data_IF_050904657405
#
_entry.id   IF_050904657405
#
_cell.length_a   1.000
_cell.length_b   1.000
_cell.length_c   1.000
_cell.angle_alpha   90.00
_cell.angle_beta   90.00
_cell.angle_gamma   90.00
#
_symmetry.space_group_name_H-M   'P 1'
#
loop_
_entity.id
_entity.type
_entity.pdbx_description
1 polymer ?
#
# COMPACT_ATOMS: atom_id res chain seq x y z
N UNK A 1 10.71 23.85 -8.56
CA UNK A 1 10.82 23.85 -7.45
C UNK A 1 11.01 22.52 -6.63
N UNK A 2 11.77 22.49 -5.51
CA UNK A 2 11.98 21.69 -4.51
C UNK A 2 10.56 21.49 -3.70
N UNK A 3 9.67 21.93 -3.42
CA UNK A 3 8.67 22.28 -2.37
C UNK A 3 7.24 21.81 -3.10
N UNK A 4 6.52 20.85 -2.98
CA UNK A 4 5.05 20.45 -3.48
C UNK A 4 4.49 21.92 -2.88
N UNK A 5 3.86 22.12 -3.85
CA UNK A 5 2.55 22.75 -3.77
C UNK A 5 1.26 22.49 -2.92
N UNK A 6 0.89 23.58 -2.21
CA UNK A 6 -0.03 23.34 -1.08
C UNK A 6 -1.30 22.26 -1.18
N UNK A 7 -1.82 22.43 -2.30
CA UNK A 7 -2.48 21.43 -3.03
C UNK A 7 -2.33 20.07 -3.24
N UNK A 8 -1.15 19.56 -2.97
CA UNK A 8 -0.51 18.28 -3.21
C UNK A 8 -0.44 17.84 -1.88
N UNK A 9 -0.01 18.97 -0.90
CA UNK A 9 -0.12 18.67 0.82
C UNK A 9 -1.33 18.28 1.00
N UNK A 10 -2.48 19.00 0.79
CA UNK A 10 -3.55 18.79 1.08
C UNK A 10 -4.54 17.52 0.67
N UNK A 11 -3.86 17.14 -0.59
CA UNK A 11 -4.08 15.62 -1.38
C UNK A 11 -3.33 14.99 -1.83
N UNK A 12 -2.30 14.38 -0.61
CA UNK A 12 -1.52 13.60 -1.02
C UNK A 12 -1.65 12.02 -1.58
N UNK A 13 -2.52 11.70 -1.68
CA UNK A 13 -3.37 10.49 -2.16
C UNK A 13 -3.95 10.48 -3.75
N UNK A 14 -3.18 10.42 -4.56
CA UNK A 14 -4.02 10.80 -5.72
C UNK A 14 -3.88 8.86 -6.43
N UNK A 15 -3.59 8.05 -5.49
CA UNK A 15 -3.36 6.94 -6.86
C UNK A 15 -3.47 5.77 -5.75
N UNK A 16 -4.90 4.93 -6.08
CA UNK A 16 -4.89 3.98 -5.45
C UNK A 16 -5.29 2.96 -6.44
N UNK A 17 -5.00 1.53 -6.54
CA UNK A 17 -5.55 0.62 -7.37
C UNK A 17 -7.06 0.45 -6.60
N UNK A 18 -8.19 0.43 -8.07
CA UNK A 18 -9.05 0.08 -8.22
C UNK A 18 -9.67 -1.44 -8.21
N UNK A 19 -10.69 -1.67 -6.87
CA UNK A 19 -11.50 -2.85 -7.01
C UNK A 19 -12.14 -3.14 -7.46
N UNK A 20 -12.17 -5.00 -8.10
CA UNK A 20 -13.94 -5.69 -8.43
C UNK A 20 -13.98 -6.42 -7.38
N UNK A 21 -15.36 -6.35 -7.04
CA UNK A 21 -16.16 -6.68 -6.05
C UNK A 21 -17.43 -7.98 -6.75
N UNK A 22 -17.32 -9.20 -6.21
CA UNK A 22 -18.48 -9.76 -6.34
C UNK A 22 -19.71 -9.13 -5.71
N UNK A 23 -21.07 -10.05 -6.23
CA UNK A 23 -22.23 -9.31 -5.34
C UNK A 23 -22.45 -9.53 -4.35
N UNK A 24 -21.82 -10.64 -3.30
CA UNK A 24 -21.40 -10.79 -1.99
C UNK A 24 -20.34 -10.17 -1.43
N UNK A 25 -19.81 -9.09 -2.03
CA UNK A 25 -18.80 -8.13 -1.52
C UNK A 25 -17.75 -9.09 -1.44
N UNK A 26 -17.03 -10.20 -2.31
CA UNK A 26 -15.84 -10.45 -2.08
C UNK A 26 -15.07 -10.61 -3.05
N UNK A 27 -13.49 -9.85 -2.66
CA UNK A 27 -12.86 -9.14 -3.49
C UNK A 27 -12.66 -10.20 -4.84
N UNK A 28 -13.01 -9.70 -5.91
CA UNK A 28 -11.98 -10.61 -7.38
C UNK A 28 -11.26 -10.44 -7.45
N UNK A 29 -10.44 -9.32 -7.60
CA UNK A 29 -9.13 -8.76 -7.74
C UNK A 29 -9.14 -6.86 -7.81
N UNK A 30 -7.46 -6.53 -8.21
CA UNK A 30 -7.32 -5.10 -8.35
C UNK A 30 -6.69 -4.79 -9.74
N UNK A 31 -7.09 -3.06 -9.79
CA UNK A 31 -6.48 -3.22 -11.12
C UNK A 31 -5.71 -1.61 -10.60
N UNK A 32 -3.95 -2.28 -10.97
CA UNK A 32 -2.88 -1.36 -10.70
C UNK A 32 -1.83 -1.29 -11.90
N UNK A 33 -1.11 -0.52 -12.13
CA UNK A 33 -0.25 -0.15 -13.07
C UNK A 33 1.23 -0.68 -12.73
N UNK A 34 1.91 -0.22 -11.32
CA UNK A 34 2.79 0.01 -10.96
C UNK A 34 2.68 -0.44 -9.19
N UNK A 35 1.91 -0.51 -8.49
CA UNK A 35 1.63 -0.99 -6.95
C UNK A 35 0.41 -0.92 -6.84
N UNK A 36 0.07 -1.67 -6.30
CA UNK A 36 -1.12 -2.45 -5.34
C UNK A 36 -1.83 -1.59 -4.21
N UNK A 37 -1.75 -0.44 -4.46
CA UNK A 37 -1.97 0.49 -3.02
C UNK A 37 -3.98 0.41 -3.23
N UNK A 38 -4.28 -0.28 -2.01
CA UNK A 38 -5.56 -0.36 -1.70
C UNK A 38 -5.50 0.56 0.05
N UNK A 39 -6.12 1.56 -0.32
CA UNK A 39 -6.23 2.47 1.22
C UNK A 39 -7.44 1.62 2.16
N UNK A 40 -7.23 1.82 3.64
CA UNK A 40 -7.27 1.44 4.39
C UNK A 40 -7.77 2.61 5.59
N UNK A 41 -9.14 2.88 6.12
CA UNK A 41 -9.05 3.73 7.25
C UNK A 41 -8.79 2.99 8.39
N UNK A 42 -8.40 4.44 9.42
CA UNK A 42 -7.79 4.05 10.45
C UNK A 42 -8.50 3.10 11.41
N UNK A 43 -10.09 2.62 11.21
CA UNK A 43 -10.87 2.08 12.12
C UNK A 43 -10.29 0.28 11.66
N UNK A 44 -9.64 0.17 10.34
CA UNK A 44 -9.50 -0.67 10.30
C UNK A 44 -8.34 -1.58 10.19
N UNK A 45 -7.32 -0.54 10.78
CA UNK A 45 -6.30 -1.05 10.99
C UNK A 45 -6.16 -1.41 12.59
N UNK A 46 -5.34 -2.42 12.59
CA UNK A 46 -5.18 -3.50 14.08
C UNK A 46 -4.24 -2.42 15.05
N UNK A 47 -4.76 -1.89 16.17
CA UNK A 47 -4.24 -1.36 17.16
C UNK A 47 -2.73 -1.47 17.49
N UNK A 48 -2.48 -2.44 17.54
CA UNK A 48 -1.38 -3.17 17.56
C UNK A 48 0.12 -2.73 16.49
N UNK A 49 -0.40 -2.72 15.30
CA UNK A 49 0.24 -1.97 13.92
C UNK A 49 0.58 -0.32 14.70
N UNK A 50 -0.12 0.60 14.97
CA UNK A 50 -0.50 1.67 15.43
C UNK A 50 1.10 2.44 16.66
N UNK A 51 0.57 0.63 17.70
CA UNK A 51 1.50 0.94 18.79
C UNK A 51 2.79 0.37 18.50
N UNK A 52 3.03 -0.19 17.83
CA UNK A 52 4.75 -0.96 17.28
C UNK A 52 5.29 -0.02 16.83
N UNK A 53 4.27 0.95 15.65
CA UNK A 53 4.87 1.53 14.57
C UNK A 53 5.62 3.03 15.69
N UNK A 54 4.82 3.36 16.55
CA UNK A 54 4.72 4.42 17.35
C UNK A 54 6.37 4.25 18.49
N UNK A 55 6.23 2.93 18.91
CA UNK A 55 7.20 2.82 20.00
C UNK A 55 8.32 2.61 19.13
N UNK A 56 8.66 2.16 17.77
CA UNK A 56 9.85 1.26 17.20
C UNK A 56 10.78 3.09 17.02
N UNK A 57 9.55 3.65 15.63
CA UNK A 57 10.06 4.88 14.76
C UNK A 57 9.77 6.15 15.49
N UNK A 58 8.98 6.35 16.86
CA UNK A 58 8.79 7.77 16.81
C UNK A 58 8.48 7.71 18.22
N UNK A 59 8.63 7.00 19.54
CA UNK A 59 8.42 7.10 20.58
C UNK A 59 7.67 8.20 21.27
N UNK A 60 7.81 9.75 21.10
CA UNK A 60 7.42 10.94 21.26
C UNK A 60 6.36 11.67 20.45
N UNK A 61 5.91 11.04 19.27
CA UNK A 61 4.88 10.93 17.91
C UNK A 61 4.20 12.03 18.23
N UNK A 62 3.07 11.79 19.44
CA UNK A 62 2.22 12.48 19.97
C UNK A 62 2.72 13.79 20.51
N UNK A 63 4.25 14.18 21.00
CA UNK A 63 4.47 15.21 21.69
C UNK A 63 5.16 16.78 20.63
N UNK A 64 5.22 16.32 19.43
CA UNK A 64 5.67 17.28 18.94
C UNK A 64 5.00 17.33 17.78
N UNK A 65 5.44 18.49 16.78
CA UNK A 65 4.60 18.99 16.02
C UNK A 65 5.61 18.62 14.49
N UNK A 66 5.36 17.53 13.81
CA UNK A 66 6.40 17.08 12.87
C UNK A 66 8.14 16.96 13.16
N UNK A 67 8.51 17.45 13.44
CA UNK A 67 10.03 17.28 13.85
C UNK A 67 10.27 17.25 15.35
N UNK A 68 10.90 16.16 15.68
CA UNK A 68 11.19 15.96 17.65
C UNK A 68 12.69 16.60 17.73
N UNK A 69 12.64 17.99 18.16
CA UNK A 69 13.87 18.56 18.49
C UNK A 69 15.05 18.07 19.47
N UNK A 70 14.28 16.79 20.49
CA UNK A 70 14.86 16.56 21.43
C UNK A 70 15.44 15.32 21.00
N UNK A 71 14.88 14.36 20.30
CA UNK A 71 14.91 13.29 19.24
C UNK A 71 16.48 13.44 18.47
N UNK A 72 16.46 14.54 17.63
CA UNK A 72 17.47 15.20 17.03
C UNK A 72 18.42 15.32 18.04
N UNK A 73 18.57 15.78 18.71
CA UNK A 73 19.44 16.85 19.64
C UNK A 73 20.57 15.47 20.57
N UNK A 74 19.73 14.47 20.42
CA UNK A 74 20.18 12.88 21.55
C UNK A 74 21.08 12.65 20.37
N UNK A 75 20.43 12.16 19.12
CA UNK A 75 20.75 11.72 17.89
C UNK A 75 21.80 11.97 17.35
N UNK A 76 22.12 13.75 17.42
CA UNK A 76 23.54 13.80 16.98
C UNK A 76 24.62 14.22 18.46
N UNK A 77 24.19 13.68 19.78
CA UNK A 77 25.01 13.41 20.74
C UNK A 77 25.52 12.02 20.83
N UNK A 78 24.80 11.50 20.56
CA UNK A 78 24.99 9.66 20.35
C UNK A 78 25.89 9.32 19.18
N UNK A 79 25.62 9.99 18.34
CA UNK A 79 26.65 9.69 16.88
C UNK A 79 27.47 10.29 16.96
N UNK A 80 27.66 12.16 17.17
CA UNK A 80 28.75 12.56 16.93
C UNK A 80 30.10 12.23 18.16
N UNK A 81 29.18 12.31 18.96
CA UNK A 81 30.47 12.52 20.36
C UNK A 81 30.52 11.01 20.94
N UNK A 82 30.20 10.41 20.79
CA UNK A 82 30.14 8.98 21.90
C UNK A 82 30.11 7.74 20.70
N UNK A 83 29.83 8.30 19.13
CA UNK A 83 30.55 7.27 18.14
C UNK A 83 29.54 6.01 18.08
N UNK A 84 28.61 6.20 18.76
CA UNK A 84 27.40 4.72 18.67
C UNK A 84 26.64 4.69 17.19
N UNK A 85 27.22 4.58 16.19
CA UNK A 85 26.17 4.44 15.19
C UNK A 85 25.26 3.79 14.64
N UNK A 86 24.88 3.02 15.90
CA UNK A 86 23.67 1.96 16.20
C UNK A 86 22.67 3.08 16.97
N UNK A 87 22.81 4.08 17.14
CA UNK A 87 21.76 4.93 18.50
C UNK A 87 20.50 5.02 17.39
N UNK A 88 19.43 4.80 18.05
CA UNK A 88 18.15 5.22 17.21
C UNK A 88 17.75 6.53 16.33
N UNK A 89 16.78 6.47 15.06
CA UNK A 89 17.40 7.33 14.23
C UNK A 89 16.64 8.61 15.25
N UNK A 90 17.04 9.82 14.89
CA UNK A 90 15.93 11.07 14.93
C UNK A 90 15.13 11.46 13.83
N UNK A 91 14.70 10.57 13.06
CA UNK A 91 13.46 11.17 12.17
C UNK A 91 12.59 10.94 12.61
N UNK A 92 10.98 11.70 12.55
CA UNK A 92 9.72 11.37 12.95
C UNK A 92 9.33 10.35 12.24
N UNK A 93 7.90 10.10 12.01
CA UNK A 93 7.05 9.17 11.14
C UNK A 93 6.52 10.32 10.30
N UNK A 94 6.19 11.62 10.90
CA UNK A 94 6.01 12.49 9.61
C UNK A 94 6.91 12.83 8.42
N UNK A 95 8.54 13.01 9.40
CA UNK A 95 9.09 13.13 8.40
C UNK A 95 9.81 11.99 7.48
N UNK A 96 9.51 10.91 7.80
CA UNK A 96 9.40 9.59 7.03
C UNK A 96 8.12 9.31 5.89
N UNK A 97 6.96 9.92 5.89
CA UNK A 97 6.26 10.64 5.21
C UNK A 97 6.45 11.50 4.58
N UNK A 98 6.55 12.92 4.56
CA UNK A 98 7.78 13.45 3.79
C UNK A 98 7.99 13.15 2.73
N UNK A 99 9.02 12.40 2.92
CA UNK A 99 9.61 11.41 2.55
C UNK A 99 9.35 10.80 1.12
N UNK A 100 8.37 9.83 1.94
CA UNK A 100 7.51 8.68 0.99
C UNK A 100 7.43 9.58 -0.49
N UNK A 101 6.20 10.47 0.01
CA UNK A 101 5.29 11.55 -0.82
C UNK A 101 6.14 12.24 -1.49
N UNK A 102 6.79 12.89 -1.31
CA UNK A 102 7.71 14.31 -1.81
C UNK A 102 9.37 14.30 -2.27
N UNK A 103 9.75 13.52 -1.36
CA UNK A 103 11.63 13.15 -1.80
C UNK A 103 11.74 12.15 -3.08
N UNK A 104 12.49 12.84 -4.09
CA UNK A 104 12.91 12.24 -4.93
C UNK A 104 14.28 11.18 -4.67
N UNK A 105 14.55 10.20 -5.01
CA UNK A 105 15.37 9.24 -4.79
C UNK A 105 17.02 10.25 -4.86
N UNK A 106 17.44 10.17 -3.92
CA UNK A 106 18.86 10.81 -4.23
C UNK A 106 19.93 9.77 -4.83
N UNK A 107 20.66 10.57 -5.51
CA UNK A 107 21.77 9.97 -6.49
C UNK A 107 23.11 10.04 -5.32
N UNK A 108 23.00 10.84 -4.33
CA UNK A 108 24.31 11.19 -3.86
C UNK A 108 24.37 11.86 -2.39
N UNK A 109 25.26 11.65 -1.47
CA UNK A 109 25.25 11.71 -0.04
C UNK A 109 24.73 13.08 0.17
N UNK A 110 25.59 14.05 -0.41
CA UNK A 110 25.43 15.60 -0.80
C UNK A 110 23.90 15.90 -0.95
N UNK A 111 23.05 15.58 -1.96
CA UNK A 111 21.81 15.50 -2.16
C UNK A 111 20.52 15.37 -1.36
N UNK A 112 21.31 14.27 -0.78
CA UNK A 112 20.31 13.59 0.83
C UNK A 112 20.83 14.10 1.77
N UNK A 113 21.81 14.86 2.39
CA UNK A 113 21.73 16.28 2.80
C UNK A 113 21.20 16.90 2.97
N UNK A 114 20.73 17.54 1.56
CA UNK A 114 19.68 18.71 0.90
C UNK A 114 18.57 18.50 1.47
N UNK A 115 17.77 17.20 1.14
CA UNK A 115 17.03 17.19 1.10
C UNK A 115 16.19 17.04 2.71
N UNK A 116 17.11 16.74 3.46
CA UNK A 116 17.02 16.79 5.13
C UNK A 116 15.82 18.16 5.39
N UNK A 117 16.50 19.20 5.74
CA UNK A 117 15.47 20.65 5.74
C UNK A 117 14.74 20.49 4.91
N UNK A 118 14.08 19.99 3.57
CA UNK A 118 12.64 19.94 2.80
C UNK A 118 12.32 18.79 3.15
N UNK A 119 12.55 18.08 4.13
CA UNK A 119 11.27 17.05 4.48
C UNK A 119 10.88 17.74 6.28
N UNK A 120 11.84 18.52 6.58
CA UNK A 120 11.36 18.76 7.63
C UNK A 120 10.43 19.98 7.76
N UNK A 121 10.61 21.11 6.47
CA UNK A 121 9.28 21.69 6.36
C UNK A 121 8.22 21.30 5.84
N UNK A 122 8.36 20.06 5.02
CA UNK A 122 6.96 19.30 4.85
C UNK A 122 6.29 18.88 6.12
N UNK A 123 6.82 18.31 7.02
CA UNK A 123 6.75 17.59 7.86
C UNK A 123 5.78 18.41 8.84
N UNK A 124 6.00 19.77 8.68
CA UNK A 124 5.52 20.58 9.77
C UNK A 124 4.46 20.80 9.10
N UNK A 125 4.35 21.06 7.61
CA UNK A 125 3.03 21.10 7.04
C UNK A 125 2.17 20.49 7.19
N UNK A 126 2.03 18.87 7.12
CA UNK A 126 1.56 17.75 7.01
C UNK A 126 0.84 17.66 8.35
N UNK A 127 1.95 18.26 9.83
CA UNK A 127 1.11 18.30 11.01
C UNK A 127 0.15 19.46 10.89
N UNK A 128 0.47 20.81 10.12
CA UNK A 128 -0.77 21.56 10.41
C UNK A 128 -2.20 21.03 9.58
N UNK A 129 -2.23 20.38 8.66
CA UNK A 129 -3.11 19.79 7.73
C UNK A 129 -4.01 18.57 8.56
N UNK A 130 -3.27 17.87 9.14
CA UNK A 130 -3.61 16.10 9.18
C UNK A 130 -3.23 16.00 10.82
N UNK A 131 -4.41 15.42 11.70
CA UNK A 131 -4.36 14.62 12.72
C UNK A 131 -3.02 13.59 13.20
N UNK A 132 -2.37 13.36 13.76
CA UNK A 132 -1.49 12.43 14.45
C UNK A 132 -2.12 11.07 13.62
N UNK A 133 -3.39 11.15 13.93
CA UNK A 133 -4.13 9.14 13.80
C UNK A 133 -4.20 9.37 12.27
N UNK A 134 -4.49 10.37 11.29
CA UNK A 134 -4.23 10.32 9.62
C UNK A 134 -3.14 10.03 9.20
N UNK A 135 -2.29 10.82 9.95
CA UNK A 135 -0.40 10.80 9.88
C UNK A 135 -0.02 9.49 9.92
N UNK A 136 -0.50 8.74 10.42
CA UNK A 136 0.10 7.26 10.83
C UNK A 136 -0.81 6.25 9.93
N UNK A 137 -2.25 6.74 9.45
CA UNK A 137 -3.14 5.64 8.53
C UNK A 137 -2.36 5.85 7.24
N UNK A 138 -2.12 7.29 7.10
CA UNK A 138 -1.27 7.64 5.52
C UNK A 138 0.08 6.71 5.77
N UNK A 139 1.08 6.97 6.69
CA UNK A 139 1.76 6.38 6.50
C UNK A 139 2.43 4.78 6.33
N UNK A 140 0.78 4.34 7.10
CA UNK A 140 1.05 2.61 6.72
C UNK A 140 0.13 2.16 5.46
N UNK A 141 -0.76 3.12 4.71
CA UNK A 141 -1.19 3.12 3.60
C UNK A 141 -0.04 3.36 2.30
N UNK A 142 0.78 4.01 2.34
CA UNK A 142 2.44 4.45 1.27
C UNK A 142 3.31 3.96 1.76
N UNK A 143 3.59 3.22 2.65
CA UNK A 143 4.80 2.29 2.63
C UNK A 143 5.02 0.64 1.88
N UNK A 144 6.10 1.12 1.25
CA UNK A 144 5.84 -0.04 0.44
C UNK A 144 6.96 -1.09 1.00
N UNK A 145 6.12 -2.22 1.39
CA UNK A 145 6.44 -3.87 2.04
C UNK A 145 6.80 -4.37 0.59
N UNK A 146 7.41 -4.10 -0.64
CA UNK A 146 7.79 -4.79 -1.57
C UNK A 146 6.70 -6.38 -1.92
N UNK A 147 6.99 -7.06 -2.41
CA UNK A 147 6.23 -7.76 -3.21
C UNK A 147 5.13 -7.34 -4.27
N UNK A 148 5.23 -6.41 -4.54
CA UNK A 148 3.50 -5.72 -4.99
C UNK A 148 2.85 -5.21 -3.79
N UNK A 149 2.72 -5.37 -2.78
CA UNK A 149 2.52 -5.25 -0.91
C UNK A 149 2.52 -3.72 -1.03
N UNK A 150 2.07 -2.27 -1.56
CA UNK A 150 2.13 -1.04 -1.29
C UNK A 150 0.89 -0.88 -0.11
N UNK A 151 1.12 -0.49 1.14
CA UNK A 151 0.41 -0.30 1.88
C UNK A 151 0.09 -1.56 3.29
N UNK A 152 -0.55 -0.88 4.39
CA UNK A 152 -0.91 -2.32 5.05
C UNK A 152 -1.52 -3.40 5.04
N UNK A 153 -2.94 -2.98 3.83
CA UNK A 153 -3.63 -3.88 3.98
C UNK A 153 -3.25 -4.85 2.46
N UNK A 154 -2.31 -4.56 1.74
CA UNK A 154 -2.16 -5.30 0.62
C UNK A 154 -0.45 -6.40 1.49
N UNK A 155 0.15 -5.82 2.35
CA UNK A 155 1.13 -6.22 3.22
C UNK A 155 0.83 -6.97 4.06
N UNK A 156 -0.69 -7.30 5.08
CA UNK A 156 -1.16 -8.46 5.46
C UNK A 156 -1.78 -9.14 4.72
N UNK A 157 -2.23 -9.25 3.68
CA UNK A 157 -3.02 -10.26 2.51
C UNK A 157 -1.44 -10.62 2.26
N UNK A 158 -0.27 -10.30 1.47
CA UNK A 158 0.88 -10.98 0.96
C UNK A 158 0.92 -12.07 2.09
N UNK A 159 1.24 -11.04 3.21
CA UNK A 159 2.55 -11.97 3.65
C UNK A 159 1.79 -12.95 4.66
N UNK A 160 0.33 -12.41 5.00
CA UNK A 160 -0.36 -13.20 6.21
C UNK A 160 -1.63 -14.06 6.05
N UNK A 161 -2.23 -13.70 4.93
CA UNK A 161 -3.57 -14.22 4.58
C UNK A 161 -4.84 -13.51 5.03
N UNK A 162 -4.13 -12.03 5.71
CA UNK A 162 -5.26 -11.64 6.37
C UNK A 162 -6.05 -10.44 6.52
N UNK A 163 -6.61 -9.60 6.94
CA UNK A 163 -6.78 -8.38 7.00
C UNK A 163 -6.26 -7.86 8.27
N UNK A 164 -5.94 -6.39 7.86
CA UNK A 164 -4.69 -5.12 8.21
C UNK A 164 -5.47 -5.13 10.20
N UNK A 165 -6.80 -5.27 9.93
CA UNK A 165 -6.95 -5.12 11.42
C UNK A 165 -6.89 -6.85 12.24
N UNK A 166 -7.00 -7.32 11.50
CA UNK A 166 -6.69 -8.86 12.24
C UNK A 166 -5.35 -9.54 12.35
N UNK A 167 -4.19 -8.60 12.00
CA UNK A 167 -2.67 -8.95 12.55
C UNK A 167 -2.69 -9.25 14.13
N UNK A 168 -2.47 -10.23 14.72
CA UNK A 168 -1.32 -10.32 15.62
C UNK A 168 -0.21 -9.26 16.02
N UNK A 169 -0.05 -9.22 17.50
CA UNK A 169 1.34 -8.50 17.66
C UNK A 169 2.13 -8.72 17.23
N UNK A 170 2.67 -10.35 17.06
CA UNK A 170 4.23 -10.62 16.52
C UNK A 170 3.54 -10.59 14.62
N UNK A 171 2.53 -10.64 14.11
CA UNK A 171 2.38 -10.74 12.73
C UNK A 171 2.72 -8.41 12.31
N UNK A 172 1.98 -7.94 13.29
CA UNK A 172 2.09 -6.38 13.18
C UNK A 172 3.69 -5.88 13.40
N UNK A 173 4.29 -6.18 14.77
CA UNK A 173 5.53 -6.27 15.07
C UNK A 173 6.76 -6.50 13.67
N UNK A 174 6.27 -8.02 13.13
CA UNK A 174 7.30 -8.00 11.84
C UNK A 174 6.98 -6.82 10.34
N UNK A 175 5.65 -6.42 10.31
CA UNK A 175 5.33 -5.32 9.11
C UNK A 175 6.51 -4.27 9.46
N UNK A 176 6.41 -3.96 11.01
CA UNK A 176 6.66 -2.75 11.20
C UNK A 176 8.56 -2.95 11.62
N UNK A 177 8.76 -3.77 11.75
CA UNK A 177 10.13 -4.15 11.81
C UNK A 177 11.01 -4.11 9.66
N UNK A 178 9.96 -4.38 9.14
CA UNK A 178 10.59 -4.18 7.82
C UNK A 178 10.13 -2.76 7.68
N UNK A 179 9.66 -1.64 8.21
CA UNK A 179 9.79 -0.07 7.98
C UNK A 179 11.17 0.44 8.30
N UNK A 180 11.83 -0.16 8.85
CA UNK A 180 13.59 0.34 8.62
C UNK A 180 14.14 -0.38 7.58
N UNK A 181 13.99 -1.03 6.96
CA UNK A 181 14.69 -1.42 5.85
C UNK A 181 13.78 -2.50 4.73
N UNK A 182 13.01 -2.32 4.37
CA UNK A 182 12.02 -3.69 3.77
C UNK A 182 12.44 -4.62 2.76
N UNK A 183 13.89 -4.42 2.46
CA UNK A 183 14.92 -5.65 1.59
C UNK A 183 15.91 -5.87 2.47
N UNK A 184 16.32 -5.20 3.57
CA UNK A 184 17.16 -5.94 4.43
C UNK A 184 16.13 -7.09 5.34
N UNK A 185 15.57 -6.67 6.22
CA UNK A 185 13.93 -7.15 6.98
C UNK A 185 13.31 -7.86 6.00
N UNK A 186 13.67 -8.58 5.15
CA UNK A 186 12.24 -9.00 4.47
C UNK A 186 11.82 -10.69 4.86
N UNK A 187 10.89 -10.96 5.61
CA UNK A 187 10.90 -12.60 5.44
C UNK A 187 10.81 -13.43 5.01
N UNK A 188 10.66 -13.22 3.67
CA UNK A 188 10.94 -13.98 2.53
C UNK A 188 12.21 -14.07 2.28
N UNK A 189 12.71 -13.28 2.27
CA UNK A 189 14.29 -13.52 2.27
C UNK A 189 14.92 -14.09 3.15
N UNK A 190 14.87 -13.38 4.54
CA UNK A 190 15.59 -14.24 5.86
C UNK A 190 14.90 -14.11 6.82
N UNK A 191 13.88 -14.92 6.69
CA UNK A 191 12.88 -15.27 8.22
C UNK A 191 14.45 -14.87 9.42
N UNK A 192 15.25 -15.54 9.89
CA UNK A 192 16.03 -15.15 11.01
C UNK A 192 16.19 -13.61 11.30
N UNK A 193 16.44 -12.74 10.46
CA UNK A 193 17.17 -11.39 10.34
C UNK A 193 15.97 -10.69 11.11
N UNK A 194 14.37 -11.42 10.20
CA UNK A 194 13.84 -10.68 10.05
C UNK A 194 12.72 -11.09 11.59
N UNK A 195 12.69 -11.85 12.24
CA UNK A 195 12.31 -12.55 13.54
C UNK A 195 13.26 -12.07 14.49
N UNK A 196 14.83 -11.35 14.08
CA UNK A 196 15.67 -10.66 15.12
C UNK A 196 15.06 -9.23 15.04
N UNK A 197 14.51 -8.61 13.65
CA UNK A 197 14.42 -7.21 14.30
C UNK A 197 12.81 -7.03 14.55
N UNK A 198 11.97 -7.92 13.93
CA UNK A 198 10.48 -8.31 14.72
C UNK A 198 10.48 -8.39 17.27
N UNK A 199 11.46 -8.72 17.04
CA UNK A 199 11.82 -8.64 18.96
C UNK A 199 12.59 -7.74 19.15
N UNK A 200 13.36 -6.82 18.34
CA UNK A 200 13.61 -5.34 18.49
C UNK A 200 12.04 -4.58 18.58
N UNK A 201 11.55 -4.96 17.90
CA UNK A 201 10.02 -3.54 17.68
C UNK A 201 9.58 -4.43 19.19
N UNK A 202 9.56 -5.47 19.39
CA UNK A 202 8.20 -6.04 20.89
C UNK A 202 9.22 -5.43 21.94
N UNK A 203 10.87 -5.59 21.70
CA UNK A 203 11.16 -4.69 22.83
C UNK A 203 10.88 -3.27 23.24
N UNK A 204 11.09 -2.47 22.19
CA UNK A 204 10.63 -0.98 22.16
C UNK A 204 9.15 -0.73 22.26
N UNK A 205 7.86 -2.00 21.98
CA UNK A 205 6.80 -2.13 22.23
C UNK A 205 6.84 -1.69 24.27
N UNK A 206 7.67 -2.65 24.70
CA UNK A 206 7.85 -3.19 26.23
C UNK A 206 8.31 -1.74 26.83
N UNK A 207 9.12 -0.92 26.43
CA UNK A 207 9.65 0.34 26.29
C UNK A 207 8.43 1.51 26.62
N UNK A 208 7.83 1.52 25.76
CA UNK A 208 6.71 2.29 26.02
C UNK A 208 5.29 1.96 26.43
N UNK A 209 5.54 0.75 27.33
CA UNK A 209 4.22 0.42 28.06
C UNK A 209 3.36 -0.61 27.52
N UNK A 210 3.46 -0.73 25.96
CA UNK A 210 2.44 -0.95 25.16
C UNK A 210 2.57 -2.41 25.47
N UNK A 211 3.60 -3.04 25.88
CA UNK A 211 3.29 -5.19 26.34
C UNK A 211 4.71 -5.02 27.45
N UNK A 212 3.47 -6.00 27.90
CA UNK A 212 4.67 -6.96 29.18
C UNK A 212 5.72 -7.09 29.09
N UNK A 213 6.74 -7.59 29.83
CA UNK A 213 7.99 -7.89 29.68
C UNK A 213 7.50 -9.94 28.87
N UNK A 214 6.71 -10.22 30.53
CA UNK A 214 6.61 -11.70 30.03
C UNK A 214 5.83 -12.19 28.81
N UNK A 215 4.95 -11.36 28.30
CA UNK A 215 4.42 -11.47 26.98
C UNK A 215 5.44 -11.02 25.76
N UNK A 216 6.24 -10.13 25.66
CA UNK A 216 7.03 -10.09 25.19
C UNK A 216 8.32 -11.43 24.81
N UNK A 217 8.23 -12.13 26.08
CA UNK A 217 9.25 -13.18 25.95
C UNK A 217 8.95 -14.34 25.66
N UNK A 218 7.23 -14.33 25.72
CA UNK A 218 6.63 -15.24 25.09
C UNK A 218 6.78 -15.04 23.43
N UNK A 219 6.59 -14.06 23.13
CA UNK A 219 5.80 -13.66 21.02
C UNK A 219 7.65 -13.76 21.11
N UNK A 220 8.58 -13.35 21.39
CA UNK A 220 9.93 -13.75 21.25
C UNK A 220 10.00 -14.94 20.47
N UNK A 221 9.80 -15.89 21.46
CA UNK A 221 10.05 -17.35 20.99
C UNK A 221 9.08 -17.33 19.65
N UNK A 222 8.20 -17.59 19.72
CA UNK A 222 7.21 -17.81 18.89
C UNK A 222 8.24 -17.70 17.25
N UNK A 223 8.08 -18.56 16.34
CA UNK A 223 8.61 -18.57 14.92
C UNK A 223 7.38 -17.46 14.24
N UNK A 224 8.07 -17.15 13.16
CA UNK A 224 7.41 -16.35 12.18
C UNK A 224 6.90 -17.20 11.00
N UNK A 225 5.59 -16.69 11.31
CA UNK A 225 4.39 -18.15 10.26
C UNK A 225 4.13 -17.33 9.28
N UNK A 226 4.75 -17.60 8.05
CA UNK A 226 3.95 -16.81 6.68
C UNK A 226 2.89 -17.76 5.83
N UNK A 227 2.08 -17.14 5.70
CA UNK A 227 0.73 -16.96 4.33
C UNK A 227 0.93 -16.40 3.29
N UNK A 228 2.75 -16.65 2.92
CA UNK A 228 2.55 -15.62 1.84
C UNK A 228 2.52 -15.99 0.37
N UNK A 229 1.88 -14.97 -0.38
CA UNK A 229 1.25 -15.30 -1.77
C UNK A 229 1.38 -13.64 -2.67
N UNK A 230 2.11 -14.26 -3.25
CA UNK A 230 2.46 -12.73 -4.46
C UNK A 230 1.08 -12.35 -4.81
N UNK A 231 0.60 -10.83 -5.19
CA UNK A 231 -0.42 -10.82 -5.53
C UNK A 231 -0.06 -9.96 -6.95
N UNK A 232 -0.49 -11.13 -7.88
CA UNK A 232 -0.19 -10.05 -9.34
C UNK A 232 -1.27 -9.75 -9.45
N UNK A 233 -1.66 -8.60 -10.56
CA UNK A 233 -2.69 -8.50 -11.75
C UNK A 233 -3.01 -9.15 -12.00
N UNK A 234 -2.60 -10.49 -12.83
CA UNK A 234 -3.00 -11.89 -13.26
C UNK A 234 -3.51 -12.88 -12.49
N UNK A 235 -3.22 -12.22 -11.41
CA UNK A 235 -3.50 -13.49 -10.23
C UNK A 235 -5.19 -13.11 -9.63
N UNK A 236 -6.06 -14.29 -9.03
CA UNK A 236 -7.57 -13.38 -9.28
C UNK A 236 -8.75 -14.31 -9.72
N UNK A 237 -9.85 -14.38 -8.71
CA UNK A 237 -10.56 -14.61 -9.35
C UNK A 237 -11.54 -13.94 -10.72
N UNK A 238 -11.69 -14.61 -11.59
CA UNK A 238 -12.69 -14.33 -12.80
C UNK A 238 -11.71 -13.71 -13.46
N UNK A 239 -10.47 -13.35 -13.91
CA UNK A 239 -9.30 -12.84 -14.40
C UNK A 239 -9.92 -12.23 -15.95
N UNK A 240 -10.71 -12.91 -16.66
CA UNK A 240 -11.19 -12.33 -17.76
C UNK A 240 -12.13 -11.70 -18.02
N UNK A 241 -13.23 -11.34 -17.00
CA UNK A 241 -14.18 -10.26 -16.74
C UNK A 241 -13.93 -9.09 -16.44
N UNK A 242 -12.44 -9.34 -15.32
CA UNK A 242 -11.58 -7.88 -15.19
C UNK A 242 -10.44 -7.40 -16.47
N UNK A 243 -10.12 -8.43 -16.91
CA UNK A 243 -9.97 -7.79 -18.00
C UNK A 243 -10.71 -6.72 -19.51
N UNK A 244 -11.58 -7.99 -19.60
CA UNK A 244 -13.49 -6.81 -20.33
C UNK A 244 -13.84 -5.97 -19.23
N UNK A 245 -14.38 -5.64 -18.21
CA UNK A 245 -14.19 -4.41 -17.05
C UNK A 245 -13.38 -3.37 -17.66
N UNK A 246 -12.13 -3.66 -17.28
CA UNK A 246 -10.63 -2.93 -18.07
C UNK A 246 -10.81 -2.36 -19.55
N UNK A 247 -11.09 -2.63 -20.44
CA UNK A 247 -11.52 -2.51 -21.47
C UNK A 247 -12.66 -1.51 -21.97
N UNK A 248 -13.45 -2.06 -21.69
CA UNK A 248 -14.67 -1.37 -21.32
C UNK A 248 -15.00 0.06 -20.64
N UNK A 249 -14.23 -0.08 -19.48
CA UNK A 249 -14.74 1.42 -18.67
C UNK A 249 -13.50 1.92 -18.99
N UNK A 250 -12.04 1.77 -19.74
CA UNK A 250 -11.35 2.61 -19.94
C UNK A 250 -11.29 2.94 -21.48
N UNK A 251 -12.04 2.33 -22.43
CA UNK A 251 -12.44 2.56 -23.47
C UNK A 251 -12.63 4.20 -24.25
N UNK A 252 -12.20 4.13 -25.34
CA UNK A 252 -11.72 5.82 -25.78
C UNK A 252 -12.87 6.00 -26.91
N UNK A 253 -13.27 7.36 -26.94
CA UNK A 253 -14.31 7.30 -27.87
C UNK A 253 -14.21 7.07 -28.91
N UNK A 254 -14.56 6.38 -29.85
CA UNK A 254 -13.95 5.24 -31.42
C UNK A 254 -14.04 6.61 -32.33
N UNK A 255 -12.71 6.66 -33.00
CA UNK A 255 -12.26 7.90 -34.26
C UNK A 255 -12.17 6.76 -35.47
N UNK A 256 -12.60 7.11 -36.39
CA UNK A 256 -12.36 6.38 -37.55
C UNK A 256 -11.24 6.19 -38.33
N UNK A 257 -10.34 7.38 -38.05
CA UNK A 257 -8.89 7.07 -38.40
C UNK A 257 -8.38 6.17 -37.09
N UNK A 258 -8.45 5.71 -36.66
CA UNK A 258 -7.73 4.54 -35.70
C UNK A 258 -8.67 3.18 -36.37
N UNK A 259 -9.14 2.89 -37.09
CA UNK A 259 -9.77 1.60 -37.38
C UNK A 259 -9.19 1.92 -39.20
N UNK A 260 -8.41 0.56 -39.45
CA UNK A 260 -8.27 -0.08 -40.86
C UNK A 260 -9.49 -0.73 -41.33
N UNK A 261 -9.46 -0.31 -42.68
CA UNK A 261 -10.73 -0.81 -43.75
C UNK A 261 -11.52 -1.86 -43.43
N UNK A 262 -10.44 -3.18 -43.04
CA UNK A 262 -11.05 -4.46 -42.35
C UNK A 262 -11.62 -4.52 -41.08
N UNK A 263 -11.51 -3.20 -40.42
CA UNK A 263 -12.37 -3.10 -39.03
C UNK A 263 -13.22 -2.26 -39.01
N UNK A 264 -14.08 -2.20 -40.59
CA UNK A 264 -14.69 -0.80 -40.25
C UNK A 264 -16.26 -1.28 -39.25
N UNK A 265 -16.43 -2.75 -39.39
CA UNK A 265 -17.67 -3.15 -38.37
C UNK A 265 -17.55 -3.39 -37.00
N UNK A 266 -15.88 -3.31 -36.77
CA UNK A 266 -15.54 -2.35 -35.30
C UNK A 266 -15.78 -1.39 -34.68
N UNK A 267 -15.24 -0.66 -35.71
CA UNK A 267 -15.90 0.80 -35.57
C UNK A 267 -17.13 1.08 -35.08
N UNK A 268 -18.41 0.58 -35.99
CA UNK A 268 -19.80 0.46 -36.01
C UNK A 268 -20.15 0.38 -34.58
N UNK A 269 -19.44 -1.03 -34.51
CA UNK A 269 -20.13 -1.75 -33.04
C UNK A 269 -19.44 -0.98 -31.69
N UNK A 270 -18.38 -0.32 -31.98
CA UNK A 270 -17.58 0.47 -30.81
C UNK A 270 -18.36 1.78 -30.90
N UNK A 271 -18.31 1.95 -31.77
CA UNK A 271 -19.47 3.71 -31.68
C UNK A 271 -20.70 3.53 -31.23
N UNK A 272 -21.62 2.39 -31.39
CA UNK A 272 -22.95 2.44 -31.26
C UNK A 272 -22.99 1.63 -29.69
N UNK A 273 -21.45 1.40 -29.14
CA UNK A 273 -21.50 1.09 -27.94
C UNK A 273 -21.06 2.36 -26.53
N UNK A 274 -20.06 3.02 -27.16
CA UNK A 274 -20.16 4.32 -27.21
C UNK A 274 -21.10 5.10 -26.68
N UNK A 275 -22.31 5.12 -27.69
CA UNK A 275 -23.65 6.10 -27.15
C UNK A 275 -24.20 5.34 -26.23
N UNK A 276 -24.52 4.27 -26.38
CA UNK A 276 -25.82 3.22 -25.78
C UNK A 276 -25.50 2.61 -24.66
N UNK A 277 -23.73 2.03 -24.50
CA UNK A 277 -23.67 1.62 -23.23
C UNK A 277 -22.87 2.19 -21.93
N UNK A 278 -23.13 3.00 -20.91
CA UNK A 278 -23.10 3.52 -20.12
C UNK A 278 -21.61 3.62 -19.45
N UNK A 279 -21.62 2.09 -19.37
CA UNK A 279 -20.14 1.63 -18.99
C UNK A 279 -18.96 1.62 -19.96
N UNK A 280 -19.65 1.91 -21.34
CA UNK A 280 -17.98 2.06 -22.13
C UNK A 280 -18.15 3.48 -22.61
N UNK A 281 -16.50 3.23 -22.19
CA UNK A 281 -15.53 4.86 -22.01
C UNK A 281 -16.17 5.74 -20.56
N UNK A 282 -16.53 4.80 -19.25
CA UNK A 282 -17.02 5.40 -18.60
C UNK A 282 -16.01 6.60 -17.97
N UNK A 283 -15.07 5.93 -17.85
CA UNK A 283 -13.64 6.58 -16.98
C UNK A 283 -13.51 7.71 -17.63
N UNK A 284 -13.84 8.07 -19.19
CA UNK A 284 -13.49 9.24 -20.16
C UNK A 284 -14.86 10.37 -19.97
N UNK A 285 -16.24 9.65 -19.38
CA UNK A 285 -17.38 9.68 -19.95
C UNK A 285 -17.60 10.87 -18.91
N UNK A 286 -17.09 10.45 -17.37
CA UNK A 286 -17.41 11.13 -16.45
C UNK A 286 -15.54 11.95 -15.80
N UNK A 287 -16.35 12.63 -15.09
CA UNK A 287 -14.95 13.89 -14.37
C UNK A 287 -15.28 13.91 -13.16
N UNK A 288 -14.01 14.01 -12.96
CA UNK A 288 -13.53 13.87 -11.44
C UNK A 288 -14.07 15.81 -11.04
N UNK A 289 -14.06 16.03 -9.79
CA UNK A 289 -14.06 17.42 -9.00
C UNK A 289 -13.53 18.71 -9.73
N UNK A 290 -12.29 17.90 -9.93
CA UNK A 290 -10.83 18.68 -10.57
C UNK A 290 -11.03 18.90 -12.06
N UNK A 291 -12.16 18.50 -12.82
CA UNK A 291 -12.63 18.31 -14.03
C UNK A 291 -11.23 17.29 -14.61
N UNK A 292 -10.50 16.65 -13.81
CA UNK A 292 -10.14 15.14 -14.89
C UNK A 292 -10.94 14.04 -14.96
N UNK A 293 -10.30 12.96 -16.01
CA UNK A 293 -10.93 11.88 -16.22
C UNK A 293 -10.70 11.28 -15.08
N UNK A 294 -11.61 10.14 -14.98
CA UNK A 294 -11.47 8.55 -13.88
C UNK A 294 -10.11 8.11 -14.50
N UNK A 295 -9.49 7.54 -13.95
CA UNK A 295 -8.27 6.40 -14.62
C UNK A 295 -8.91 4.97 -13.13
N UNK A 296 -8.92 3.77 -14.27
CA UNK A 296 -9.37 2.91 -13.26
C UNK A 296 -7.88 1.67 -12.38
N UNK A 297 -6.81 2.64 -12.71
CA UNK A 297 -5.48 2.13 -12.21
C UNK A 297 -5.21 3.11 -10.83
N UNK A 298 -5.69 4.05 -10.98
CA UNK A 298 -5.15 5.11 -9.82
C UNK A 298 -5.91 6.09 -8.96
N UNK A 299 -7.57 5.54 -9.30
CA UNK A 299 -8.76 6.61 -8.73
C UNK A 299 -9.47 5.80 -7.72
N UNK A 300 -8.99 4.30 -6.97
CA UNK A 300 -9.59 3.93 -6.19
C UNK A 300 -10.99 3.26 -6.53
N UNK A 301 -11.29 3.22 -7.98
CA UNK A 301 -12.87 2.81 -7.99
C UNK A 301 -13.05 1.14 -7.33
N UNK A 302 -14.73 1.22 -7.22
CA UNK A 302 -15.13 -0.06 -6.36
C UNK A 302 -15.97 0.00 -7.38
N UNK A 303 -15.53 -0.94 -7.96
CA UNK A 303 -16.54 -2.12 -9.28
C UNK A 303 -17.21 -3.24 -8.53
N UNK A 304 -18.40 -3.22 -8.04
CA UNK A 304 -19.55 -4.39 -7.71
C UNK A 304 -19.87 -4.58 -8.71
N UNK A 305 -19.92 -6.29 -8.83
CA UNK A 305 -20.61 -7.28 -10.34
C UNK A 305 -21.72 -7.96 -9.72
N UNK A 306 -22.52 -8.81 -10.77
CA UNK A 306 -23.11 -9.27 -10.50
C UNK A 306 -22.52 -10.88 -10.03
N UNK A 307 -21.24 -11.61 -10.05
CA UNK A 307 -21.04 -12.34 -9.96
C UNK A 307 -21.21 -12.50 -8.48
N UNK A 308 -21.72 -13.94 -8.01
CA UNK A 308 -21.29 -14.68 -7.00
C UNK A 308 -19.89 -16.00 -6.66
N UNK A 309 -19.63 -15.46 -5.64
CA UNK A 309 -18.17 -15.72 -5.24
C UNK A 309 -18.29 -17.26 -5.00
N UNK A 310 -18.77 -17.89 -4.83
CA UNK A 310 -18.89 -19.61 -4.78
C UNK A 310 -19.78 -20.09 -6.18
N UNK A 311 -20.20 -19.42 -6.82
CA UNK A 311 -20.20 -20.14 -8.58
C UNK A 311 -19.00 -19.76 -9.11
N UNK A 312 -18.46 -18.49 -9.28
CA UNK A 312 -17.70 -18.54 -9.77
C UNK A 312 -16.19 -19.61 -8.71
N UNK A 313 -16.24 -19.74 -8.33
CA UNK A 313 -14.92 -20.83 -7.54
C UNK A 313 -15.15 -22.19 -7.94
N UNK A 314 -16.65 -22.35 -8.04
CA UNK A 314 -17.16 -23.98 -8.95
C UNK A 314 -16.99 -23.76 -10.21
N UNK A 315 -17.55 -22.73 -10.92
CA UNK A 315 -16.84 -22.50 -12.16
C UNK A 315 -15.47 -22.57 -12.87
N UNK A 316 -14.83 -22.19 -11.96
CA UNK A 316 -12.91 -21.80 -12.63
C UNK A 316 -12.35 -23.49 -11.98
N UNK A 317 -13.13 -24.28 -10.82
CA UNK A 317 -12.89 -25.37 -10.82
C UNK A 317 -12.86 -26.59 -11.74
N UNK A 318 -14.23 -26.84 -11.76
CA UNK A 318 -14.97 -27.25 -13.38
C UNK A 318 -14.20 -27.42 -14.32
N UNK A 319 -13.96 -26.21 -15.06
CA UNK A 319 -12.94 -25.68 -15.98
C UNK A 319 -11.53 -25.66 -16.25
N UNK A 320 -10.91 -25.85 -15.04
CA UNK A 320 -10.00 -26.47 -14.49
C UNK A 320 -9.64 -27.94 -14.77
N UNK A 321 -10.38 -28.43 -13.65
CA UNK A 321 -10.55 -29.97 -13.57
C UNK A 321 -10.48 -30.65 -15.01
N UNK A 322 -11.25 -29.95 -16.08
CA UNK A 322 -11.99 -30.74 -17.16
C UNK A 322 -10.51 -30.72 -18.17
N UNK A 323 -10.22 -29.23 -18.07
CA UNK A 323 -9.10 -29.03 -18.90
C UNK A 323 -8.02 -29.87 -18.91
N UNK A 324 -7.43 -30.00 -17.22
CA UNK A 324 -6.11 -30.65 -16.72
C UNK A 324 -6.43 -32.07 -16.72
N UNK A 325 -7.78 -32.77 -16.82
CA UNK A 325 -7.74 -34.02 -17.00
C UNK A 325 -8.93 -34.75 -17.62
N UNK A 326 -9.33 -33.50 -18.87
CA UNK A 326 -10.29 -34.22 -19.98
C UNK A 326 -10.56 -33.92 -20.96
N UNK A 327 -9.72 -32.64 -22.03
CA UNK A 327 -9.62 -31.73 -23.05
C UNK A 327 -8.03 -31.77 -23.75
N UNK A 328 -6.94 -31.64 -22.76
CA UNK A 328 -5.52 -31.62 -22.87
C UNK A 328 -4.98 -33.15 -22.41
N UNK A 329 -5.02 -34.12 -22.71
CA UNK A 329 -3.80 -34.96 -22.00
C UNK A 329 -2.57 -34.03 -23.16
N UNK A 330 -1.42 -34.23 -21.90
CA UNK A 330 0.10 -34.06 -22.42
C UNK A 330 0.35 -34.55 -23.65
#
# INVERSE_FOLDING_TARGET
GYMPDLEQIQSPINKFASQAFTSDSVLLGTWSRKENRVFVAQDSISPHLIKALVATEDERFYEHSGVDAKALGRAVIKRGIMGQHNAGGGSTITQQLAKQLYSATAKTTIERLLQKPIEWVIAVEIERYYTKEEIITLYLNYFDFLHNAVGIKTAANVYFGKSAYNLSINEAATLIGMCKNPSYFNPVRDLERCRQRRNVVLGQMVKAGYLSADSCALLSAEPITLNFHRIDHKEGKAAYLREYLRQILMADKPKRENYREWQLQQFYTDSLSWETDPLYGWCKKNKKRDGSNYDIYTDGLKVYTTIDSRMQSYAESSVFNHVAFGLQPE
#
